data_IF_656401806468
#
_entry.id   IF_656401806468
#
_cell.length_a   1.000
_cell.length_b   1.000
_cell.length_c   1.000
_cell.angle_alpha   90.00
_cell.angle_beta   90.00
_cell.angle_gamma   90.00
#
_symmetry.space_group_name_H-M   'P 1'
#
loop_
_entity.id
_entity.type
_entity.pdbx_description
1 polymer ?
#
# COMPACT_ATOMS: atom_id res chain seq x y z
N UNK A 1 8.42 22.80 -27.49
CA UNK A 1 7.53 23.65 -26.56
C UNK A 1 7.94 23.47 -25.36
N UNK A 2 7.14 24.20 -24.60
CA UNK A 2 7.17 24.19 -23.04
C UNK A 2 6.10 24.07 -22.71
N UNK A 3 5.64 23.19 -21.63
CA UNK A 3 4.18 22.41 -21.27
C UNK A 3 4.11 23.44 -19.92
N UNK A 4 3.30 23.81 -19.32
CA UNK A 4 2.49 25.08 -18.75
C UNK A 4 1.70 23.97 -17.79
N UNK A 5 2.41 23.51 -16.69
CA UNK A 5 1.81 22.63 -15.38
C UNK A 5 0.61 23.97 -14.79
N UNK A 6 -0.61 23.55 -14.36
CA UNK A 6 -1.62 24.52 -13.56
C UNK A 6 -1.21 24.23 -12.42
N UNK A 7 -1.55 25.33 -11.47
CA UNK A 7 -1.40 24.62 -9.83
C UNK A 7 -2.75 23.57 -9.80
N UNK A 8 -3.48 23.81 -10.11
CA UNK A 8 -4.81 22.96 -9.79
C UNK A 8 -4.24 21.36 -10.49
N UNK A 9 -3.51 21.47 -11.50
CA UNK A 9 -3.11 19.71 -11.94
C UNK A 9 -1.26 19.21 -10.95
N UNK A 10 -1.26 20.22 -10.57
CA UNK A 10 0.35 20.35 -8.90
C UNK A 10 -0.57 19.42 -8.22
N UNK A 11 -1.95 20.03 -7.47
CA UNK A 11 -2.55 19.97 -6.21
C UNK A 11 -3.46 18.31 -6.35
N UNK A 12 -3.96 18.16 -7.77
CA UNK A 12 -4.75 17.02 -7.85
C UNK A 12 -3.59 15.95 -7.53
N UNK A 13 -2.52 16.03 -7.79
CA UNK A 13 -1.53 14.99 -8.59
C UNK A 13 -1.10 14.42 -7.33
N UNK A 14 -0.71 15.39 -6.50
CA UNK A 14 -0.62 15.17 -5.30
C UNK A 14 -1.65 14.41 -3.91
N UNK A 15 -2.78 14.81 -4.28
CA UNK A 15 -3.83 14.28 -3.41
C UNK A 15 -4.23 13.20 -3.79
N UNK A 16 -3.98 12.71 -5.16
CA UNK A 16 -4.05 11.03 -5.79
C UNK A 16 -3.28 10.11 -5.51
N UNK A 17 -1.98 10.77 -5.38
CA UNK A 17 -0.43 9.98 -5.08
C UNK A 17 -0.84 9.64 -3.87
N UNK A 18 -0.85 10.44 -2.59
CA UNK A 18 -0.75 10.63 -1.40
C UNK A 18 -2.62 9.29 -1.07
N UNK A 19 -3.69 9.54 -1.57
CA UNK A 19 -4.87 8.83 -0.79
C UNK A 19 -4.26 7.20 -1.87
N UNK A 20 -3.60 7.30 -3.23
CA UNK A 20 -3.48 5.49 -3.77
C UNK A 20 -2.42 4.85 -2.54
N UNK A 21 -1.16 5.59 -2.27
CA UNK A 21 -0.01 5.06 -1.07
C UNK A 21 -0.58 4.89 0.00
N UNK A 22 -2.15 5.43 0.68
CA UNK A 22 -2.25 5.29 1.87
C UNK A 22 -3.27 4.01 1.68
N UNK A 23 -3.45 3.74 0.92
CA UNK A 23 -4.51 2.41 0.56
C UNK A 23 -3.80 0.95 -0.03
N UNK A 24 -2.97 1.04 -0.81
CA UNK A 24 -2.08 0.18 -1.71
C UNK A 24 -0.68 -0.22 -1.21
N UNK A 25 -0.63 -1.26 -0.64
CA UNK A 25 0.98 -1.52 -0.71
C UNK A 25 1.61 -2.13 -2.32
N UNK A 26 2.70 -1.77 -2.88
CA UNK A 26 3.58 -1.88 -4.07
C UNK A 26 3.12 -3.26 -4.35
N UNK A 27 3.08 -3.75 -5.88
CA UNK A 27 2.94 -5.44 -6.14
C UNK A 27 3.92 -6.12 -6.02
N UNK A 28 5.08 -5.98 -5.75
CA UNK A 28 6.23 -6.57 -5.44
C UNK A 28 6.77 -6.91 -4.35
N UNK A 29 6.40 -5.51 -3.07
CA UNK A 29 6.17 -6.26 -1.41
C UNK A 29 4.92 -7.13 -1.49
N UNK A 30 4.03 -7.40 -1.75
CA UNK A 30 3.04 -7.98 -2.05
C UNK A 30 3.47 -9.80 -2.11
N UNK A 31 3.63 -9.88 -3.53
CA UNK A 31 4.65 -11.00 -4.26
C UNK A 31 5.68 -11.65 -3.53
N UNK A 32 6.46 -10.63 -2.61
CA UNK A 32 7.80 -11.15 -1.86
C UNK A 32 6.97 -11.44 -0.33
N UNK A 33 6.53 -10.78 0.06
CA UNK A 33 5.47 -11.48 1.52
C UNK A 33 4.94 -12.56 1.35
N UNK A 34 4.23 -12.71 0.23
CA UNK A 34 3.66 -14.01 0.08
C UNK A 34 4.16 -15.31 -0.32
N UNK A 35 5.61 -15.30 -0.85
CA UNK A 35 6.79 -15.81 -1.14
C UNK A 35 7.28 -15.95 0.58
N UNK A 36 7.54 -15.38 1.42
CA UNK A 36 7.97 -15.16 1.94
C UNK A 36 6.84 -16.43 2.91
N UNK A 37 6.27 -15.74 2.98
CA UNK A 37 4.68 -16.87 4.07
C UNK A 37 4.44 -18.20 3.36
N UNK A 38 4.36 -18.56 2.46
CA UNK A 38 4.70 -19.75 2.15
C UNK A 38 5.92 -20.90 2.45
N UNK A 39 6.92 -20.35 2.58
CA UNK A 39 8.12 -20.48 3.15
C UNK A 39 8.34 -20.59 5.12
N UNK A 40 7.81 -19.89 5.44
CA UNK A 40 7.99 -19.82 6.82
C UNK A 40 7.42 -20.80 7.24
N UNK A 41 8.54 -20.85 8.60
CA UNK A 41 8.12 -22.02 9.90
C UNK A 41 7.91 -21.88 10.91
N UNK A 42 8.53 -20.62 11.25
CA UNK A 42 7.82 -20.06 12.57
C UNK A 42 6.42 -19.60 12.38
N UNK A 43 5.23 -20.45 13.46
CA UNK A 43 3.69 -20.70 12.87
C UNK A 43 3.82 -18.67 13.55
N UNK A 44 4.12 -18.14 14.55
CA UNK A 44 3.73 -16.72 14.91
C UNK A 44 4.27 -15.72 13.83
N UNK A 45 5.18 -15.95 13.30
CA UNK A 45 5.90 -15.07 12.04
C UNK A 45 4.98 -15.51 10.64
N UNK A 46 4.44 -16.47 10.48
CA UNK A 46 3.27 -17.21 9.35
C UNK A 46 2.38 -16.42 9.31
N UNK A 47 1.97 -16.41 10.48
CA UNK A 47 0.36 -15.60 11.00
C UNK A 47 0.61 -14.12 10.81
N UNK A 48 1.90 -13.71 11.47
CA UNK A 48 1.79 -12.10 11.36
C UNK A 48 1.98 -11.74 9.71
N UNK A 49 2.50 -12.33 8.91
CA UNK A 49 2.21 -12.48 7.59
C UNK A 49 1.59 -12.55 7.43
N UNK A 50 0.43 -13.38 7.55
CA UNK A 50 -0.92 -14.08 6.80
C UNK A 50 -1.75 -12.85 7.36
N UNK A 51 -1.66 -11.82 8.03
CA UNK A 51 -2.55 -10.79 8.70
C UNK A 51 -1.79 -9.51 8.09
N UNK A 52 -0.93 -9.07 7.88
CA UNK A 52 -0.43 -8.07 6.53
C UNK A 52 -1.00 -8.46 5.36
N UNK A 53 -1.13 -9.62 4.82
CA UNK A 53 -1.62 -9.76 3.60
C UNK A 53 -3.25 -9.71 3.58
N UNK A 54 -3.79 -10.20 4.27
CA UNK A 54 -5.07 -9.60 4.71
C UNK A 54 -5.34 -8.25 5.02
N UNK A 55 -5.00 -7.54 5.21
CA UNK A 55 -4.76 -5.98 5.99
C UNK A 55 -4.51 -5.20 4.64
N UNK A 56 -3.70 -5.97 4.08
CA UNK A 56 -3.43 -5.26 2.67
C UNK A 56 -4.90 -5.01 1.41
N UNK A 57 -5.12 -6.29 1.35
CA UNK A 57 -6.42 -6.92 0.76
C UNK A 57 -7.50 -5.82 1.15
N UNK A 58 -7.81 -5.84 2.33
CA UNK A 58 -9.03 -5.00 2.92
C UNK A 58 -9.04 -3.76 2.87
N UNK A 59 -7.32 -2.73 2.95
CA UNK A 59 -7.15 -1.80 2.75
C UNK A 59 -7.73 -1.41 1.62
N UNK A 60 -6.92 -2.53 0.04
CA UNK A 60 -7.34 -1.87 -1.34
C UNK A 60 -8.82 -2.04 -1.78
N UNK A 61 -9.02 -2.96 -0.76
CA UNK A 61 -11.00 -2.81 -1.45
C UNK A 61 -11.54 -1.73 -0.71
N UNK A 62 -11.18 -1.45 0.97
CA UNK A 62 -12.23 -0.41 1.24
C UNK A 62 -11.95 0.67 1.11
N UNK A 63 -10.73 0.86 0.51
CA UNK A 63 -10.37 2.40 0.30
C UNK A 63 -9.87 2.69 1.81
N UNK A 64 -9.30 2.72 2.48
CA UNK A 64 -9.05 2.76 4.07
C UNK A 64 -8.01 2.68 4.00
N UNK A 65 -7.01 3.68 4.97
CA UNK A 65 -5.56 3.52 5.27
C UNK A 65 -5.31 1.97 5.92
N UNK A 66 -4.04 1.52 5.25
CA UNK A 66 -3.60 0.67 5.51
C UNK A 66 -2.80 -0.20 6.86
N UNK A 67 -2.39 1.19 7.33
CA UNK A 67 -1.95 1.42 8.83
C UNK A 67 -2.71 2.51 9.70
N UNK A 68 -2.57 2.80 10.91
CA UNK A 68 -3.29 3.44 12.03
C UNK A 68 -2.33 4.74 11.71
N UNK A 69 -0.91 4.75 11.75
CA UNK A 69 -0.18 5.67 11.18
C UNK A 69 0.28 6.18 9.99
N UNK A 70 0.04 7.14 9.17
CA UNK A 70 0.09 7.68 7.43
C UNK A 70 0.69 8.15 7.00
N UNK A 71 2.29 8.79 8.41
CA UNK A 71 2.98 9.65 7.93
C UNK A 71 2.53 10.66 8.19
N UNK A 72 3.65 11.54 8.03
CA UNK A 72 4.03 13.24 7.61
C UNK A 72 4.23 13.53 6.42
#
# INVERSE_FOLDING_TARGET
MTTTIQQADLIESIRAALQYISYYHPADYIAHLAKAYEREQSPAAKDAMAQILTNSKMSATGQRPICQDTGI
#
